data_IF_199856448503
#
_entry.id   IF_199856448503
#
_cell.length_a   1.000
_cell.length_b   1.000
_cell.length_c   1.000
_cell.angle_alpha   90.00
_cell.angle_beta   90.00
_cell.angle_gamma   90.00
#
_symmetry.space_group_name_H-M   'P 1'
#
loop_
_entity.id
_entity.type
_entity.pdbx_description
1 polymer ?
#
# COMPACT_ATOMS: atom_id res chain seq x y z
N UNK A 1 29.69 -30.44 -0.63
CA UNK A 1 29.78 -29.51 0.56
C UNK A 1 28.17 -29.45 1.22
N UNK A 2 28.54 -30.09 3.07
CA UNK A 2 27.66 -30.48 4.07
C UNK A 2 27.22 -28.81 4.51
N UNK A 3 25.67 -28.62 4.74
CA UNK A 3 25.34 -27.38 5.56
C UNK A 3 26.40 -26.52 6.84
N UNK A 4 26.67 -27.48 7.35
CA UNK A 4 27.91 -27.07 8.15
C UNK A 4 29.13 -26.02 7.23
N UNK A 5 29.71 -26.89 6.24
CA UNK A 5 30.50 -26.40 5.67
C UNK A 5 30.45 -25.21 4.90
N UNK A 6 28.91 -24.98 4.04
CA UNK A 6 28.92 -23.92 3.83
C UNK A 6 28.77 -22.61 4.95
N UNK A 7 28.31 -22.69 5.81
CA UNK A 7 27.97 -22.38 6.80
C UNK A 7 29.64 -21.66 7.64
N UNK A 8 30.78 -22.56 7.63
CA UNK A 8 31.72 -22.15 7.72
C UNK A 8 32.63 -21.59 6.91
N UNK A 9 31.96 -21.42 5.24
CA UNK A 9 32.81 -21.18 4.79
C UNK A 9 32.61 -19.35 4.28
N UNK A 10 30.94 -19.53 4.29
CA UNK A 10 29.98 -18.10 3.91
C UNK A 10 30.53 -17.09 5.07
N UNK A 11 30.66 -17.57 6.48
CA UNK A 11 31.35 -16.80 7.83
C UNK A 11 32.51 -16.30 7.72
N UNK A 12 33.36 -16.92 6.93
CA UNK A 12 34.66 -16.51 6.32
C UNK A 12 34.82 -15.23 5.77
N UNK A 13 34.21 -15.68 4.13
CA UNK A 13 33.62 -14.89 3.16
C UNK A 13 33.84 -13.35 3.41
N UNK A 14 32.45 -13.16 4.28
CA UNK A 14 32.05 -12.05 5.14
C UNK A 14 32.80 -11.51 6.44
N UNK A 15 34.44 -11.96 6.75
CA UNK A 15 34.81 -11.95 7.81
C UNK A 15 34.18 -12.10 9.19
N UNK A 16 33.48 -12.91 9.68
CA UNK A 16 33.00 -12.92 10.81
C UNK A 16 33.83 -13.91 11.53
N UNK A 17 33.70 -13.80 12.49
CA UNK A 17 34.51 -14.99 13.90
C UNK A 17 32.95 -15.89 14.42
N UNK A 18 33.32 -16.96 14.86
CA UNK A 18 32.35 -18.13 15.42
C UNK A 18 32.11 -17.22 16.77
N UNK A 19 32.25 -16.60 17.46
CA UNK A 19 32.02 -15.70 18.16
C UNK A 19 30.51 -14.48 17.77
N UNK A 20 31.49 -13.72 16.97
CA UNK A 20 30.32 -13.08 16.49
C UNK A 20 29.27 -13.25 15.75
N UNK A 21 29.06 -14.45 15.31
CA UNK A 21 28.15 -15.51 14.83
C UNK A 21 27.38 -15.62 16.18
N UNK A 22 27.70 -16.32 16.82
CA UNK A 22 27.29 -16.32 18.37
C UNK A 22 26.35 -15.59 19.12
N UNK A 23 26.99 -14.68 19.13
CA UNK A 23 26.32 -13.47 20.29
C UNK A 23 25.11 -13.18 19.38
N UNK A 24 25.17 -12.83 17.86
CA UNK A 24 24.15 -12.47 16.83
C UNK A 24 23.07 -13.56 17.01
N UNK A 25 23.61 -14.57 16.94
CA UNK A 25 22.37 -15.42 17.30
C UNK A 25 21.69 -16.33 18.91
N UNK A 26 22.19 -15.64 19.34
CA UNK A 26 21.93 -15.47 20.93
C UNK A 26 22.51 -17.43 21.57
N UNK A 27 23.27 -17.60 21.07
CA UNK A 27 24.06 -19.02 21.36
C UNK A 27 25.16 -18.96 21.18
N UNK A 28 26.19 -20.38 21.98
CA UNK A 28 27.79 -20.11 22.22
C UNK A 28 28.18 -20.28 21.38
N UNK A 29 29.88 -20.04 21.38
CA UNK A 29 30.68 -20.36 20.21
C UNK A 29 30.59 -21.96 19.80
N UNK A 30 30.25 -22.65 21.08
CA UNK A 30 30.91 -23.85 20.82
C UNK A 30 29.79 -24.42 19.77
N UNK A 31 28.48 -23.84 20.27
CA UNK A 31 27.14 -24.23 19.03
C UNK A 31 27.61 -23.66 17.83
N UNK A 32 27.99 -23.29 17.32
CA UNK A 32 28.63 -22.48 16.34
C UNK A 32 29.12 -23.24 15.48
N UNK A 33 30.45 -23.82 15.88
CA UNK A 33 31.64 -24.91 15.59
C UNK A 33 30.84 -26.15 15.52
N UNK A 34 30.03 -26.48 16.41
CA UNK A 34 29.29 -28.01 16.07
C UNK A 34 28.32 -27.61 15.16
N UNK A 35 27.60 -26.89 14.25
CA UNK A 35 27.04 -26.98 13.19
C UNK A 35 28.22 -26.72 12.16
N UNK A 36 29.16 -25.86 12.32
CA UNK A 36 29.91 -26.10 11.22
C UNK A 36 30.57 -27.15 10.69
N UNK A 37 30.89 -27.88 12.15
CA UNK A 37 31.83 -29.45 11.84
C UNK A 37 30.47 -30.53 11.58
N UNK A 38 29.15 -30.42 11.53
CA UNK A 38 28.35 -30.97 11.21
C UNK A 38 27.86 -32.44 12.36
N UNK A 39 28.64 -31.74 13.24
CA UNK A 39 28.01 -32.50 14.62
C UNK A 39 26.65 -32.37 15.07
N UNK A 40 25.97 -31.77 14.31
CA UNK A 40 24.12 -31.90 14.86
C UNK A 40 23.64 -31.69 13.55
N UNK A 41 23.18 -32.96 12.98
CA UNK A 41 22.54 -33.44 12.00
C UNK A 41 21.43 -32.51 11.13
N UNK A 42 20.67 -32.20 12.10
CA UNK A 42 19.49 -31.29 11.93
C UNK A 42 19.68 -29.59 12.78
N UNK A 43 20.39 -29.06 11.96
CA UNK A 43 19.67 -27.40 12.39
C UNK A 43 18.49 -26.91 12.70
N UNK A 44 17.74 -26.24 13.57
CA UNK A 44 16.41 -26.00 13.53
C UNK A 44 16.27 -25.23 12.70
N UNK A 45 14.88 -25.19 11.91
CA UNK A 45 14.28 -24.66 10.71
C UNK A 45 14.29 -22.97 11.16
N UNK A 46 13.99 -22.68 12.46
CA UNK A 46 14.14 -21.16 12.74
C UNK A 46 15.15 -20.56 12.87
N UNK A 47 16.58 -21.40 13.53
CA UNK A 47 17.92 -20.86 13.46
C UNK A 47 18.63 -20.74 11.93
N UNK A 48 18.39 -21.68 11.21
CA UNK A 48 18.94 -21.89 9.73
C UNK A 48 18.60 -20.51 9.05
N UNK A 49 17.46 -20.24 9.25
CA UNK A 49 16.45 -18.85 8.82
C UNK A 49 17.43 -17.54 9.21
N UNK A 50 17.42 -17.60 11.10
CA UNK A 50 18.40 -16.26 11.31
C UNK A 50 20.01 -16.77 10.87
N UNK A 51 20.56 -17.93 11.11
CA UNK A 51 21.64 -17.76 10.27
C UNK A 51 22.16 -17.39 8.92
N UNK A 52 21.33 -17.33 8.31
CA UNK A 52 21.22 -17.44 6.45
C UNK A 52 21.19 -16.05 6.62
N UNK A 53 20.12 -14.87 7.68
CA UNK A 53 20.60 -13.67 7.68
C UNK A 53 21.94 -12.89 8.36
N UNK A 54 22.20 -13.79 9.57
CA UNK A 54 23.09 -13.19 9.78
C UNK A 54 24.53 -13.59 8.85
N UNK A 55 24.63 -14.86 8.13
CA UNK A 55 25.80 -14.66 7.43
C UNK A 55 25.42 -14.19 6.03
N UNK A 56 24.40 -13.27 5.50
CA UNK A 56 23.84 -12.31 4.34
C UNK A 56 23.92 -13.40 3.33
N UNK A 57 23.06 -14.49 3.84
CA UNK A 57 22.61 -15.76 2.42
C UNK A 57 21.81 -16.31 2.47
N UNK A 58 21.19 -17.45 1.78
CA UNK A 58 19.68 -17.77 1.69
C UNK A 58 19.62 -19.22 2.58
N UNK A 59 18.72 -19.73 3.13
CA UNK A 59 18.61 -20.78 3.58
C UNK A 59 18.72 -22.01 2.43
N UNK A 60 18.12 -21.79 1.10
CA UNK A 60 18.35 -22.66 0.45
C UNK A 60 19.91 -22.50 -0.10
N UNK A 61 20.68 -21.96 0.31
CA UNK A 61 22.22 -22.09 -0.53
C UNK A 61 22.98 -22.77 1.25
N UNK A 62 22.24 -22.49 1.87
CA UNK A 62 22.91 -22.96 2.96
C UNK A 62 22.45 -24.58 3.36
N UNK A 63 21.50 -24.91 2.93
CA UNK A 63 20.86 -26.28 2.24
C UNK A 63 21.65 -27.25 1.32
N UNK A 64 22.05 -26.15 0.45
CA UNK A 64 22.64 -26.85 -0.56
C UNK A 64 21.73 -26.99 -1.93
N UNK A 65 20.73 -26.06 -1.82
CA UNK A 65 19.87 -26.13 -3.06
C UNK A 65 20.24 -25.20 -4.05
N UNK A 66 20.67 -23.99 -3.87
CA UNK A 66 21.65 -23.20 -4.97
C UNK A 66 22.80 -22.99 -4.79
N UNK A 67 24.18 -22.77 -5.70
CA UNK A 67 25.13 -23.57 -5.31
C UNK A 67 25.84 -21.89 -5.28
N UNK A 68 25.33 -20.84 -5.35
CA UNK A 68 25.89 -19.61 -4.94
C UNK A 68 24.81 -19.06 -3.75
N UNK A 69 25.34 -17.65 -3.17
CA UNK A 69 24.60 -16.88 -1.80
C UNK A 69 23.86 -15.91 -3.02
N UNK A 70 22.70 -16.06 -3.32
CA UNK A 70 22.52 -14.75 -4.15
C UNK A 70 22.70 -13.95 -3.71
N UNK A 71 23.81 -12.92 -4.17
CA UNK A 71 23.68 -11.32 -3.21
C UNK A 71 21.88 -11.02 -2.85
N UNK A 72 21.56 -10.54 -1.89
CA UNK A 72 20.35 -10.00 -1.84
C UNK A 72 20.58 -8.44 -2.72
N UNK A 73 19.28 -8.44 -3.43
CA UNK A 73 19.55 -7.13 -4.28
C UNK A 73 19.87 -5.74 -3.72
N UNK A 74 21.12 -5.78 -3.02
CA UNK A 74 21.18 -3.86 -2.58
C UNK A 74 21.53 -3.26 -3.42
N UNK A 75 21.20 -3.17 -4.60
CA UNK A 75 21.41 -2.12 -5.74
C UNK A 75 20.07 -2.88 -6.66
N UNK A 76 19.48 -1.40 -6.96
CA UNK A 76 17.97 -1.63 -7.64
C UNK A 76 18.76 -2.20 -8.97
N UNK A 77 18.10 -3.25 -9.44
CA UNK A 77 18.68 -3.58 -10.92
C UNK A 77 18.82 -2.10 -11.85
N UNK A 78 20.11 -2.17 -12.34
CA UNK A 78 19.41 -0.76 -13.56
C UNK A 78 18.31 -1.18 -14.39
N UNK A 79 17.94 -0.13 -13.77
CA UNK A 79 16.37 0.48 -14.98
C UNK A 79 16.63 0.11 -16.44
N UNK A 80 16.45 -0.72 -17.72
CA UNK A 80 16.60 -0.49 -18.84
C UNK A 80 16.46 0.97 -19.07
N UNK A 81 17.28 1.17 -20.49
CA UNK A 81 16.60 2.62 -20.98
C UNK A 81 15.03 2.91 -21.18
N UNK A 82 14.35 4.00 -21.13
CA UNK A 82 13.07 4.07 -21.30
C UNK A 82 12.15 3.29 -20.56
N UNK A 83 12.38 3.08 -19.44
CA UNK A 83 11.68 1.82 -18.41
C UNK A 83 11.45 3.33 -17.02
N UNK A 84 10.25 3.54 -16.38
CA UNK A 84 10.44 4.08 -15.31
C UNK A 84 10.09 2.99 -14.11
N UNK A 85 10.67 3.50 -12.53
CA UNK A 85 11.22 2.84 -11.82
C UNK A 85 9.03 2.57 -11.44
N UNK A 86 8.44 1.32 -10.83
CA UNK A 86 7.55 1.44 -10.50
C UNK A 86 7.12 2.18 -9.24
N UNK A 87 6.12 3.09 -8.78
CA UNK A 87 6.17 4.28 -7.64
C UNK A 87 5.96 3.27 -6.34
N UNK A 88 6.42 3.76 -5.57
CA UNK A 88 6.29 3.10 -4.32
C UNK A 88 4.67 3.45 -3.90
N UNK A 89 4.25 1.96 -3.41
CA UNK A 89 2.93 2.04 -3.04
C UNK A 89 2.38 2.23 -1.53
N UNK A 90 1.52 2.83 -1.03
CA UNK A 90 0.75 2.94 -0.05
C UNK A 90 -0.63 2.05 0.06
N UNK A 91 -0.58 1.84 1.45
CA UNK A 91 -1.94 1.19 1.70
C UNK A 91 -2.77 2.22 2.15
N UNK A 92 -4.34 2.43 1.52
CA UNK A 92 -5.85 2.76 2.11
C UNK A 92 -6.98 2.64 2.19
N UNK A 93 -7.96 2.86 3.19
CA UNK A 93 -8.92 2.33 3.23
C UNK A 93 -9.67 2.62 1.72
N UNK A 94 -10.45 1.38 1.56
CA UNK A 94 -11.92 1.60 0.92
C UNK A 94 -12.76 1.47 1.49
N UNK A 95 -13.33 2.55 1.86
CA UNK A 95 -14.75 2.72 1.94
C UNK A 95 -16.00 2.58 1.58
N UNK A 96 -16.61 1.79 1.50
CA UNK A 96 -18.04 1.19 0.17
C UNK A 96 -19.54 2.09 0.67
N UNK A 97 -19.19 2.90 1.70
CA UNK A 97 -20.53 3.32 1.79
C UNK A 97 -20.03 4.64 3.32
N UNK A 98 -20.66 5.75 3.09
CA UNK A 98 -20.03 6.94 3.78
C UNK A 98 -21.51 6.93 4.66
N UNK A 99 -21.40 6.49 5.73
CA UNK A 99 -22.12 6.18 7.05
C UNK A 99 -23.08 8.00 7.20
N UNK A 100 -24.05 7.96 8.19
CA UNK A 100 -24.55 9.45 8.68
C UNK A 100 -23.56 9.70 10.05
N UNK A 101 -23.50 10.78 9.88
CA UNK A 101 -23.58 11.90 11.34
C UNK A 101 -21.90 11.91 12.26
N UNK A 102 -21.71 10.78 11.64
CA UNK A 102 -19.58 11.18 12.20
C UNK A 102 -18.67 11.97 10.60
N UNK A 103 -17.41 12.34 10.97
CA UNK A 103 -17.03 12.76 10.07
C UNK A 103 -16.09 10.99 9.83
N UNK A 104 -15.83 11.21 8.14
CA UNK A 104 -15.31 9.88 8.01
C UNK A 104 -14.43 9.20 8.76
N UNK A 105 -14.52 8.67 10.00
CA UNK A 105 -13.38 8.09 10.48
C UNK A 105 -13.26 6.54 10.06
N UNK A 106 -12.73 6.76 9.23
CA UNK A 106 -11.85 5.40 8.34
C UNK A 106 -12.04 4.00 8.75
N UNK A 107 -12.54 4.08 10.02
CA UNK A 107 -12.28 2.40 10.48
C UNK A 107 -13.69 1.97 10.51
N UNK A 108 -14.77 2.60 10.19
CA UNK A 108 -16.11 1.87 10.38
C UNK A 108 -16.68 0.86 9.37
N UNK A 109 -16.22 1.53 8.06
CA UNK A 109 -16.41 0.82 6.92
C UNK A 109 -15.81 0.31 5.97
N UNK A 110 -14.54 -0.10 6.17
CA UNK A 110 -13.34 -0.39 6.05
C UNK A 110 -13.89 -1.95 5.28
N UNK A 111 -14.06 -1.92 3.81
CA UNK A 111 -13.93 -3.26 3.27
C UNK A 111 -12.60 -4.19 3.16
N UNK A 112 -11.98 -3.39 2.10
CA UNK A 112 -10.33 -3.63 1.79
C UNK A 112 -9.38 -2.39 1.58
N UNK A 113 -7.97 -2.83 1.76
CA UNK A 113 -7.10 -1.52 1.64
C UNK A 113 -6.46 -1.56 0.01
N UNK A 114 -6.62 -1.10 -0.13
CA UNK A 114 -6.47 -0.69 -2.14
C UNK A 114 -4.68 0.11 -2.23
N UNK A 115 -4.14 -0.38 -3.02
CA UNK A 115 -2.67 0.08 -3.21
C UNK A 115 -2.99 1.30 -3.76
N UNK A 116 -2.19 2.51 -3.66
CA UNK A 116 -2.10 4.13 -4.04
C UNK A 116 -1.14 4.23 -4.09
N UNK A 117 -0.02 5.36 -5.07
CA UNK A 117 0.86 5.39 -5.45
C UNK A 117 1.20 6.50 -3.91
N UNK A 118 2.55 5.95 -3.48
CA UNK A 118 2.94 7.32 -2.07
C UNK A 118 2.89 8.77 -2.62
N UNK A 119 2.79 8.98 -3.52
CA UNK A 119 3.23 10.78 -3.85
C UNK A 119 1.87 11.20 -4.38
N UNK A 120 0.80 10.52 -4.52
CA UNK A 120 -0.93 11.18 -4.26
C UNK A 120 -1.08 11.19 -2.89
N UNK A 121 -1.61 12.17 -2.88
CA UNK A 121 -2.49 12.51 -1.77
C UNK A 121 -3.38 12.09 -1.55
N UNK A 122 -3.76 11.06 -0.82
CA UNK A 122 -5.01 10.31 -0.89
C UNK A 122 -5.57 9.71 0.94
N UNK A 123 -6.65 10.16 1.57
CA UNK A 123 -6.45 9.06 2.60
C UNK A 123 -7.77 8.25 2.94
N UNK A 124 -7.88 7.81 1.95
CA UNK A 124 -9.31 6.89 1.38
C UNK A 124 -9.59 7.11 0.02
N UNK A 125 -10.35 5.68 -0.10
CA UNK A 125 -10.64 5.64 -1.39
C UNK A 125 -12.30 5.15 -1.47
N UNK A 126 -12.88 5.28 -2.35
CA UNK A 126 -14.44 4.61 -2.76
C UNK A 126 -14.76 4.22 -3.93
N UNK A 127 -15.61 3.28 -4.01
CA UNK A 127 -15.72 2.46 -5.25
C UNK A 127 -16.92 3.12 -5.62
N UNK A 128 -16.88 3.98 -7.13
CA UNK A 128 -18.10 4.39 -8.23
C UNK A 128 -19.09 3.05 -7.92
N UNK A 129 -20.30 3.74 -7.74
CA UNK A 129 -21.23 3.12 -8.40
C UNK A 129 -22.22 3.99 -9.55
N UNK A 130 -23.17 3.64 -10.69
CA UNK A 130 -23.47 4.03 -11.66
C UNK A 130 -22.63 5.29 -12.67
N UNK A 131 -23.31 5.84 -13.23
CA UNK A 131 -22.50 6.86 -15.00
C UNK A 131 -22.46 8.34 -14.33
N UNK A 132 -22.99 8.74 -13.72
CA UNK A 132 -22.91 10.00 -13.19
C UNK A 132 -22.19 10.41 -13.54
N UNK A 133 -20.31 10.24 -13.14
CA UNK A 133 -19.47 10.57 -13.44
C UNK A 133 -18.81 10.04 -15.47
N UNK A 134 -19.22 9.40 -15.97
CA UNK A 134 -18.38 9.29 -17.19
C UNK A 134 -17.61 10.11 -17.96
N UNK A 135 -18.88 11.36 -18.26
CA UNK A 135 -17.87 12.66 -18.55
C UNK A 135 -16.44 12.57 -18.20
N UNK A 136 -16.22 12.49 -17.08
CA UNK A 136 -14.97 12.51 -16.76
C UNK A 136 -14.17 11.50 -16.20
N UNK A 137 -14.55 10.40 -17.46
CA UNK A 137 -13.93 9.33 -17.55
C UNK A 137 -13.70 8.53 -15.87
N UNK A 138 -14.46 8.50 -15.49
CA UNK A 138 -14.97 7.62 -14.10
C UNK A 138 -16.20 7.09 -14.31
N UNK A 139 -16.13 6.00 -14.36
CA UNK A 139 -17.18 4.27 -14.85
C UNK A 139 -18.00 4.02 -13.75
N UNK A 140 -18.45 2.83 -13.53
CA UNK A 140 -18.82 2.14 -12.91
C UNK A 140 -17.83 1.37 -12.28
N UNK A 141 -17.68 0.98 -10.99
CA UNK A 141 -16.70 -0.42 -10.36
C UNK A 141 -15.76 0.68 -10.18
N UNK A 142 -15.33 1.80 -10.97
CA UNK A 142 -13.88 2.57 -10.70
C UNK A 142 -13.57 2.67 -8.70
N UNK A 143 -12.12 2.80 -8.94
CA UNK A 143 -12.13 3.44 -7.19
C UNK A 143 -11.64 4.73 -7.40
N UNK A 144 -11.95 5.32 -6.86
CA UNK A 144 -11.50 7.10 -7.08
C UNK A 144 -10.90 7.33 -5.14
N UNK A 145 -9.72 8.37 -5.23
CA UNK A 145 -8.99 8.40 -4.40
C UNK A 145 -9.36 9.88 -3.81
N UNK A 146 -9.63 9.63 -2.51
CA UNK A 146 -9.83 11.33 -2.41
C UNK A 146 -9.35 11.59 -0.84
N UNK A 147 -9.20 12.61 -0.64
CA UNK A 147 -7.91 13.59 -0.09
C UNK A 147 -9.11 14.22 0.87
N UNK A 148 -9.08 13.86 2.24
CA UNK A 148 -10.14 14.81 2.98
C UNK A 148 -9.60 16.62 3.06
N UNK A 149 -10.75 16.98 2.86
CA UNK A 149 -10.20 18.26 2.62
C UNK A 149 -12.11 18.85 3.28
N UNK A 150 -12.58 20.06 3.80
CA UNK A 150 -13.63 20.10 3.82
C UNK A 150 -14.52 21.67 3.07
N UNK A 151 -13.35 22.30 2.05
CA UNK A 151 -13.56 22.99 0.82
C UNK A 151 -12.62 22.27 -0.42
N UNK A 152 -13.89 22.76 -1.63
CA UNK A 152 -12.87 22.23 -2.76
C UNK A 152 -12.84 23.72 -3.54
N UNK A 153 -12.08 23.83 -4.81
CA UNK A 153 -12.79 25.18 -5.39
C UNK A 153 -13.86 24.50 -6.60
N UNK A 154 -14.14 25.60 -7.11
CA UNK A 154 -15.28 26.02 -8.40
C UNK A 154 -14.57 24.78 -9.38
N UNK A 155 -15.36 23.60 -9.73
CA UNK A 155 -15.38 22.94 -10.87
C UNK A 155 -14.20 22.00 -10.35
N UNK A 156 -13.99 21.46 -9.32
CA UNK A 156 -13.17 20.25 -8.46
C UNK A 156 -14.09 19.27 -8.73
N UNK A 157 -13.65 17.94 -8.66
CA UNK A 157 -14.13 16.07 -8.22
C UNK A 157 -14.51 16.39 -6.90
N UNK A 158 -15.68 16.16 -6.20
CA UNK A 158 -15.35 15.89 -4.56
C UNK A 158 -16.64 14.83 -4.59
N UNK A 159 -16.26 13.69 -3.13
CA UNK A 159 -16.85 13.09 -2.54
C UNK A 159 -17.81 13.99 -1.66
N UNK A 160 -19.31 13.90 -1.90
CA UNK A 160 -20.17 14.78 -1.13
C UNK A 160 -20.93 14.29 -0.58
N UNK A 161 -21.43 14.43 0.57
CA UNK A 161 -22.62 13.58 1.59
C UNK A 161 -23.72 14.57 1.71
N UNK A 162 -25.24 14.32 1.28
CA UNK A 162 -26.17 15.23 1.54
C UNK A 162 -27.13 14.12 1.88
N UNK A 163 -27.39 14.29 3.40
CA UNK A 163 -28.16 13.40 4.36
C UNK A 163 -27.15 12.70 4.72
N UNK A 164 -27.64 11.14 4.18
CA UNK A 164 -27.21 9.93 4.06
C UNK A 164 -26.40 9.32 3.57
N UNK A 165 -26.55 10.12 2.12
CA UNK A 165 -25.53 9.40 0.81
C UNK A 165 -24.72 10.34 1.08
N UNK A 166 -23.86 9.25 0.24
CA UNK A 166 -22.68 9.75 -0.19
C UNK A 166 -22.71 10.13 -2.10
N UNK A 167 -22.29 10.59 -2.46
CA UNK A 167 -22.48 10.85 -3.92
C UNK A 167 -20.98 11.70 -4.85
N UNK A 168 -20.27 11.24 -5.55
CA UNK A 168 -19.17 11.80 -6.29
C UNK A 168 -20.03 12.76 -7.65
N UNK A 169 -19.50 14.13 -7.53
CA UNK A 169 -19.66 15.56 -8.16
C UNK A 169 -18.73 16.17 -8.40
N UNK A 170 -19.12 17.42 -9.52
CA UNK A 170 -18.15 18.29 -9.88
C UNK A 170 -18.72 19.63 -9.29
N UNK A 171 -18.07 19.94 -8.18
CA UNK A 171 -18.64 21.37 -7.17
C UNK A 171 -18.76 22.75 -7.96
N UNK A 172 -19.46 23.43 -7.83
CA UNK A 172 -19.58 24.83 -8.19
C UNK A 172 -20.76 25.13 -6.79
N UNK A 173 -19.44 26.15 -6.09
CA UNK A 173 -20.29 26.70 -5.15
C UNK A 173 -20.27 28.37 -5.59
N UNK A 174 -21.69 28.97 -5.50
CA UNK A 174 -22.25 30.00 -6.00
C UNK A 174 -22.76 30.89 -4.70
N UNK A 175 -23.07 31.91 -4.60
CA UNK A 175 -23.57 33.01 -3.70
C UNK A 175 -24.53 32.65 -2.54
N UNK A 176 -25.36 32.09 -3.20
CA UNK A 176 -26.62 31.56 -2.61
C UNK A 176 -27.04 30.49 -2.55
N UNK A 177 -26.12 29.46 -3.48
CA UNK A 177 -26.65 27.80 -3.79
C UNK A 177 -24.99 27.10 -3.96
N UNK A 178 -25.11 25.70 -3.71
CA UNK A 178 -24.17 24.47 -4.23
C UNK A 178 -24.92 23.99 -5.13
N UNK A 179 -24.01 24.23 -6.17
CA UNK A 179 -24.57 23.14 -7.56
C UNK A 179 -23.59 21.95 -7.71
N UNK A 180 -24.15 20.82 -7.34
CA UNK A 180 -23.41 19.42 -7.47
C UNK A 180 -23.79 18.76 -8.94
N UNK A 181 -22.65 19.00 -10.24
CA UNK A 181 -22.85 18.74 -11.25
C UNK A 181 -22.44 17.49 -11.70
N UNK A 182 -23.39 16.72 -12.32
CA UNK A 182 -22.52 15.36 -12.90
C UNK A 182 -22.19 15.37 -14.51
N UNK A 183 -21.15 14.38 -14.57
CA UNK A 183 -20.55 14.73 -15.86
C UNK A 183 -20.66 13.65 -16.87
N UNK A 184 -22.66 13.71 -16.41
CA UNK A 184 -23.16 12.90 -17.93
C UNK A 184 -24.71 14.00 -18.09
N UNK A 185 -24.73 14.23 -19.07
CA UNK A 185 -26.13 14.95 -20.00
C UNK A 185 -26.58 14.27 -19.10
N UNK A 186 -26.87 12.85 -18.98
CA UNK A 186 -28.43 12.05 -18.77
C UNK A 186 -29.05 12.11 -17.22
N UNK A 187 -28.25 13.05 -16.19
CA UNK A 187 -28.33 13.21 -15.26
C UNK A 187 -28.66 15.01 -15.03
N UNK A 188 -29.44 15.01 -14.18
CA UNK A 188 -29.50 16.21 -13.67
C UNK A 188 -28.46 16.99 -12.46
N UNK A 189 -28.64 18.00 -12.70
CA UNK A 189 -27.19 18.91 -11.54
C UNK A 189 -28.00 19.23 -10.11
N UNK A 190 -27.71 18.57 -8.74
CA UNK A 190 -28.22 19.40 -7.41
C UNK A 190 -28.24 20.35 -7.08
N UNK A 191 -28.97 20.99 -6.67
CA UNK A 191 -29.01 22.05 -6.17
C UNK A 191 -29.64 22.20 -4.95
N UNK A 192 -28.33 22.47 -4.18
CA UNK A 192 -28.73 23.09 -2.56
C UNK A 192 -28.42 24.33 -2.10
N UNK A 193 -29.56 25.31 -1.91
CA UNK A 193 -29.65 26.30 -1.44
C UNK A 193 -29.17 27.16 0.26
N UNK A 194 -28.70 27.65 0.44
CA UNK A 194 -28.20 28.06 1.68
C UNK A 194 -29.12 27.77 2.90
N UNK A 195 -30.12 27.84 2.81
CA UNK A 195 -31.21 27.11 3.60
C UNK A 195 -31.13 25.93 4.09
N UNK A 196 -30.83 25.31 2.61
CA UNK A 196 -30.74 23.50 2.74
C UNK A 196 -29.10 22.79 3.31
N UNK A 197 -28.22 24.18 3.21
CA UNK A 197 -26.73 24.02 3.25
C UNK A 197 -26.21 22.94 4.24
N UNK A 198 -26.71 22.82 5.55
CA UNK A 198 -26.58 22.07 6.82
C UNK A 198 -26.65 20.69 5.97
N UNK A 199 -26.91 20.03 5.25
CA UNK A 199 -27.60 18.57 4.67
C UNK A 199 -26.30 18.10 4.00
N UNK A 200 -25.75 19.10 3.11
CA UNK A 200 -24.56 19.11 2.38
C UNK A 200 -23.04 19.33 2.95
N UNK A 201 -22.09 17.87 3.08
CA UNK A 201 -20.74 18.22 3.39
C UNK A 201 -19.96 17.51 2.28
N UNK A 202 -18.92 18.19 2.15
CA UNK A 202 -17.89 18.05 1.30
C UNK A 202 -16.61 16.55 2.53
N UNK A 203 -16.71 15.81 2.13
CA UNK A 203 -15.90 14.84 2.75
C UNK A 203 -14.61 14.42 2.13
N UNK A 204 -14.23 15.46 1.19
CA UNK A 204 -13.02 15.53 0.47
C UNK A 204 -13.12 15.03 -1.22
N UNK A 205 -11.76 15.50 -1.52
CA UNK A 205 -11.22 16.18 -2.85
C UNK A 205 -10.94 14.63 -4.20
N UNK A 206 -11.62 14.03 -5.16
CA UNK A 206 -10.74 13.34 -5.76
C UNK A 206 -9.64 13.71 -6.13
N UNK A 207 -8.10 13.13 -6.22
CA UNK A 207 -7.33 13.56 -6.95
C UNK A 207 -6.66 12.38 -7.84
N UNK A 208 -7.86 11.26 -7.84
CA UNK A 208 -7.48 10.26 -9.04
C UNK A 208 -8.39 9.13 -8.86
N UNK A 209 -7.87 7.79 -9.96
CA UNK A 209 -8.99 7.38 -9.91
C UNK A 209 -8.42 6.11 -10.53
N UNK A 210 -8.67 4.50 -10.20
CA UNK A 210 -8.25 3.73 -11.06
C UNK A 210 -9.05 3.17 -11.75
N UNK A 211 -9.10 2.38 -13.07
CA UNK A 211 -10.06 1.79 -13.87
C UNK A 211 -9.34 0.55 -14.00
N UNK A 212 -10.48 -0.35 -14.11
CA UNK A 212 -10.23 -1.99 -14.41
C UNK A 212 -10.92 -2.19 -15.66
N UNK A 213 -10.14 -3.21 -16.67
CA UNK A 213 -10.64 -3.41 -18.27
C UNK A 213 -11.52 -4.83 -17.69
#
# INVERSE_FOLDING_TARGET
MTTGERMKQRRKEIGFSAEKVAERLGVSPATIYRYEKGDIEKVPVDSLAELAKILQTTPAYLMGWEEQPTPKPTSPTPIPPGFIPMPKMKKVPLIGAIACGDPITALQNREVDVDVPEDVRCDFALKCHGDSMVGAGIHDGDVVYIHIQPEVENGEIAAVRIGDEATLKRVYLHMDYVELRPENPAFESIIRRKEDMNDVHIEGKAVGYTHWF
#
